data_IF_740632373100
#
_entry.id   IF_740632373100
#
_cell.length_a   1.000
_cell.length_b   1.000
_cell.length_c   1.000
_cell.angle_alpha   90.00
_cell.angle_beta   90.00
_cell.angle_gamma   90.00
#
_symmetry.space_group_name_H-M   'P 1'
#
loop_
_entity.id
_entity.type
_entity.pdbx_description
1 polymer ?
#
# COMPACT_ATOMS: atom_id res chain seq x y z
N UNK A 1 12.46 -5.92 -20.84
CA UNK A 1 13.34 -4.66 -21.49
C UNK A 1 13.06 -3.72 -21.05
N UNK A 2 14.09 -3.05 -20.04
CA UNK A 2 13.38 -2.13 -19.60
C UNK A 2 14.20 -0.78 -20.43
N UNK A 3 13.25 0.25 -20.23
CA UNK A 3 13.91 1.32 -20.97
C UNK A 3 14.43 2.20 -21.03
N UNK A 4 15.76 3.02 -21.62
CA UNK A 4 16.72 3.90 -21.10
C UNK A 4 16.68 4.73 -20.28
N UNK A 5 15.50 5.41 -20.03
CA UNK A 5 14.73 6.36 -19.65
C UNK A 5 14.94 6.35 -17.77
N UNK A 6 15.84 5.31 -17.22
CA UNK A 6 16.01 4.94 -15.53
C UNK A 6 17.27 5.58 -15.35
N UNK A 7 18.13 6.29 -16.31
CA UNK A 7 19.35 6.76 -15.93
C UNK A 7 19.05 7.91 -15.71
N UNK A 8 17.93 9.35 -15.52
CA UNK A 8 17.69 10.64 -15.05
C UNK A 8 16.66 10.29 -14.04
N UNK A 9 17.09 9.88 -13.00
CA UNK A 9 15.67 10.29 -12.25
C UNK A 9 16.57 11.27 -11.13
N UNK A 10 16.45 12.41 -10.63
CA UNK A 10 16.74 13.27 -9.35
C UNK A 10 15.69 13.06 -8.57
N UNK A 11 16.43 12.99 -7.25
CA UNK A 11 15.99 12.91 -6.00
C UNK A 11 14.52 12.16 -5.85
N UNK A 12 14.53 11.23 -6.90
CA UNK A 12 13.12 10.30 -7.00
C UNK A 12 12.21 10.79 -7.45
N UNK A 13 12.06 12.17 -8.50
CA UNK A 13 11.29 12.59 -9.19
C UNK A 13 12.29 11.89 -10.86
N UNK A 14 11.02 12.15 -11.81
CA UNK A 14 11.48 11.60 -13.45
C UNK A 14 10.99 13.10 -14.43
N UNK A 15 10.98 13.33 -15.01
CA UNK A 15 10.15 14.37 -16.13
C UNK A 15 9.59 13.64 -17.38
N UNK A 16 7.92 13.91 -17.38
CA UNK A 16 7.71 12.74 -18.32
C UNK A 16 7.90 13.43 -19.58
N UNK A 17 7.19 12.59 -20.95
CA UNK A 17 7.40 13.43 -22.10
C UNK A 17 6.73 14.44 -22.44
N UNK A 18 5.89 14.83 -21.68
CA UNK A 18 4.86 15.94 -21.60
C UNK A 18 5.00 16.98 -20.97
N UNK A 19 6.54 17.44 -19.74
CA UNK A 19 7.26 18.09 -19.37
C UNK A 19 6.84 18.10 -17.84
N UNK A 20 6.13 17.26 -17.32
CA UNK A 20 5.31 17.00 -16.32
C UNK A 20 6.30 16.18 -15.15
N UNK A 21 6.43 16.58 -14.05
CA UNK A 21 7.31 15.68 -13.01
C UNK A 21 6.06 14.66 -12.25
N UNK A 22 6.81 13.66 -12.36
CA UNK A 22 6.14 11.81 -12.46
C UNK A 22 7.35 11.27 -11.18
N UNK A 23 6.29 10.38 -10.40
CA UNK A 23 7.43 9.77 -9.66
C UNK A 23 8.61 8.55 -10.17
N UNK A 24 9.88 8.56 -9.99
CA UNK A 24 10.36 7.38 -10.56
C UNK A 24 9.93 6.14 -10.31
N UNK A 25 10.25 5.34 -11.13
CA UNK A 25 9.86 3.86 -10.58
C UNK A 25 10.60 3.22 -9.39
N UNK A 26 11.66 3.63 -9.17
CA UNK A 26 12.62 3.61 -7.67
C UNK A 26 11.70 3.64 -6.37
N UNK A 27 11.34 5.11 -6.63
CA UNK A 27 10.40 5.64 -5.39
C UNK A 27 8.89 4.85 -5.46
N UNK A 28 8.53 4.65 -6.34
CA UNK A 28 7.10 3.88 -5.92
C UNK A 28 7.45 2.68 -5.80
N UNK A 29 8.55 1.94 -6.17
CA UNK A 29 8.48 0.34 -5.70
C UNK A 29 9.49 0.58 -3.97
N UNK A 30 9.98 1.56 -4.13
CA UNK A 30 10.15 1.64 -2.04
C UNK A 30 9.20 2.21 -1.51
N UNK A 31 7.95 3.01 -1.78
CA UNK A 31 6.85 3.00 -1.20
C UNK A 31 6.14 1.97 -0.94
N UNK A 32 5.98 1.47 -2.11
CA UNK A 32 5.29 -0.01 -2.12
C UNK A 32 5.83 -1.26 -0.47
N UNK A 33 7.42 -1.38 -0.95
CA UNK A 33 7.77 -1.79 -0.46
C UNK A 33 7.60 -1.38 1.39
N UNK A 34 8.01 -0.24 1.52
CA UNK A 34 7.67 -0.06 2.96
C UNK A 34 6.33 -0.31 3.61
N UNK A 35 5.42 0.29 2.66
CA UNK A 35 3.72 -0.10 3.24
C UNK A 35 3.53 -1.62 3.28
N UNK A 36 4.32 -2.72 2.57
CA UNK A 36 4.32 -3.86 2.95
C UNK A 36 5.15 -4.31 3.90
N UNK A 37 5.85 -3.64 4.51
CA UNK A 37 6.99 -4.14 5.98
C UNK A 37 6.20 -3.09 7.21
N UNK A 38 5.53 -2.21 6.68
CA UNK A 38 4.95 -1.66 8.05
C UNK A 38 3.57 -2.78 8.02
N UNK A 39 2.84 -3.16 6.98
CA UNK A 39 1.82 -4.26 6.97
C UNK A 39 2.01 -5.70 6.84
N UNK A 40 3.51 -5.51 7.34
CA UNK A 40 3.51 -7.25 7.31
C UNK A 40 3.21 -8.03 8.80
N UNK A 41 2.30 -9.43 8.66
CA UNK A 41 1.80 -10.07 10.21
C UNK A 41 2.90 -10.62 10.80
N UNK A 42 4.22 -10.17 10.55
CA UNK A 42 5.17 -11.04 11.65
C UNK A 42 5.94 -10.06 12.52
N UNK A 43 5.49 -8.55 12.62
CA UNK A 43 5.75 -7.78 13.53
C UNK A 43 5.13 -7.91 14.81
N UNK A 44 4.22 -8.59 15.16
CA UNK A 44 3.70 -8.69 16.31
C UNK A 44 3.06 -7.16 17.02
N UNK A 45 3.22 -6.22 16.39
CA UNK A 45 2.32 -4.87 16.97
C UNK A 45 1.00 -4.91 17.34
N UNK A 46 0.58 -3.61 17.84
CA UNK A 46 -1.09 -3.75 17.61
C UNK A 46 -1.63 -3.24 16.43
N UNK A 47 -2.72 -3.81 16.27
CA UNK A 47 -3.22 -2.98 14.56
C UNK A 47 -3.00 -1.51 14.72
N UNK A 48 -3.49 -0.76 15.89
CA UNK A 48 -4.03 0.55 16.00
C UNK A 48 -2.12 0.95 15.47
N UNK A 49 -1.58 0.59 15.79
CA UNK A 49 0.36 1.27 16.25
C UNK A 49 0.75 1.07 14.85
N UNK A 50 0.50 0.02 13.64
CA UNK A 50 1.29 -0.01 12.65
C UNK A 50 0.12 0.98 11.51
N UNK A 51 -1.03 1.12 12.18
CA UNK A 51 -1.90 1.80 11.14
C UNK A 51 -1.65 3.55 11.04
N UNK A 52 -0.97 3.71 12.89
CA UNK A 52 -0.55 4.91 12.86
C UNK A 52 0.88 5.18 11.91
N UNK A 53 1.72 3.95 12.49
CA UNK A 53 3.23 4.12 11.42
C UNK A 53 2.84 4.52 9.97
N UNK A 54 1.73 3.30 9.23
CA UNK A 54 1.27 3.69 7.83
C UNK A 54 0.95 5.07 7.34
N UNK A 55 -0.14 5.84 8.34
CA UNK A 55 -0.48 7.37 8.24
C UNK A 55 0.63 8.07 8.13
N UNK A 56 1.63 8.06 9.45
CA UNK A 56 2.73 9.07 9.32
C UNK A 56 3.86 9.13 8.12
N UNK A 57 4.12 7.83 7.67
CA UNK A 57 4.71 7.66 6.49
C UNK A 57 3.83 8.59 4.97
N UNK A 58 2.78 7.56 5.19
CA UNK A 58 1.95 8.12 3.67
C UNK A 58 1.87 9.62 4.29
N UNK A 59 1.38 10.19 4.97
CA UNK A 59 1.63 11.62 5.05
C UNK A 59 3.02 12.28 4.46
N UNK A 60 3.98 11.65 5.15
CA UNK A 60 5.66 12.28 5.06
C UNK A 60 6.10 12.08 3.25
N UNK A 61 5.34 11.07 2.72
CA UNK A 61 5.47 10.63 1.25
C UNK A 61 4.83 11.52 0.45
N UNK A 62 3.81 11.97 0.61
CA UNK A 62 2.72 12.89 0.11
C UNK A 62 3.02 14.05 0.33
N UNK A 63 3.66 14.68 1.38
CA UNK A 63 4.29 16.41 1.62
C UNK A 63 5.18 16.41 0.55
N UNK A 64 6.31 15.37 0.79
CA UNK A 64 7.44 15.24 -0.22
C UNK A 64 7.43 15.10 -1.46
N UNK A 65 6.34 14.56 -2.39
CA UNK A 65 5.87 14.16 -3.72
C UNK A 65 4.72 15.11 -4.02
N UNK A 66 4.98 16.18 -3.05
CA UNK A 66 3.40 16.87 -3.50
C UNK A 66 3.59 17.69 -4.83
N UNK A 67 4.74 18.12 -5.79
CA UNK A 67 5.36 18.66 -6.85
C UNK A 67 4.68 17.58 -8.16
N UNK A 68 4.69 16.47 -7.79
CA UNK A 68 4.55 15.20 -8.88
C UNK A 68 2.80 14.59 -8.62
N UNK A 69 2.28 15.24 -7.78
CA UNK A 69 0.86 14.13 -7.19
C UNK A 69 0.06 14.80 -8.28
N UNK A 70 0.12 13.55 -9.47
CA UNK A 70 -1.42 13.94 -10.10
C UNK A 70 -2.60 13.02 -9.40
N UNK A 71 -3.50 13.02 -9.41
CA UNK A 71 -4.72 12.81 -8.85
C UNK A 71 -5.14 11.23 -9.04
N UNK A 72 -4.66 11.07 -10.22
CA UNK A 72 -4.88 9.68 -10.53
C UNK A 72 -4.30 8.59 -10.17
N UNK A 73 -3.26 9.09 -9.92
CA UNK A 73 -2.01 7.77 -9.91
C UNK A 73 -2.10 8.01 -8.15
N UNK A 74 -2.49 9.04 -7.28
CA UNK A 74 -2.54 9.48 -5.57
C UNK A 74 -3.31 8.10 -5.81
N UNK A 75 -4.89 8.54 -6.09
CA UNK A 75 -6.04 7.55 -6.12
C UNK A 75 -5.79 6.02 -5.93
N UNK A 76 -5.17 5.72 -7.23
CA UNK A 76 -4.65 4.36 -7.30
C UNK A 76 -3.81 3.61 -6.32
N UNK A 77 -2.92 4.51 -6.05
CA UNK A 77 -2.06 4.13 -4.74
C UNK A 77 -2.69 4.17 -3.44
N UNK A 78 -3.97 5.02 -3.20
CA UNK A 78 -4.47 4.79 -2.15
C UNK A 78 -5.41 4.07 -1.98
N UNK A 79 -6.15 3.32 -2.84
CA UNK A 79 -6.57 2.24 -3.23
C UNK A 79 -5.92 0.67 -2.63
N UNK A 80 -4.70 0.64 -3.10
CA UNK A 80 -3.91 -0.10 -2.53
C UNK A 80 -3.35 -0.53 -1.38
N UNK A 81 -3.10 1.05 -0.72
CA UNK A 81 -2.99 0.92 0.72
C UNK A 81 -4.09 0.67 1.55
N UNK A 82 -5.47 0.96 1.26
CA UNK A 82 -6.63 0.46 1.68
C UNK A 82 -7.10 -0.74 1.53
N UNK A 83 -6.50 -1.27 0.59
CA UNK A 83 -7.03 -2.92 0.41
C UNK A 83 -6.33 -3.63 1.48
N UNK A 84 -4.73 -3.40 1.73
CA UNK A 84 -3.53 -3.64 2.58
C UNK A 84 -4.15 -3.54 3.82
N UNK A 85 -4.73 -2.63 4.27
CA UNK A 85 -5.20 -2.24 5.49
C UNK A 85 -6.27 -3.27 5.61
N UNK A 86 -7.43 -3.34 5.12
CA UNK A 86 -8.36 -4.16 5.05
C UNK A 86 -7.97 -5.54 5.48
N UNK A 87 -7.04 -6.28 4.67
CA UNK A 87 -6.72 -7.49 4.62
C UNK A 87 -5.99 -7.57 6.00
N UNK A 88 -5.33 -6.77 6.85
CA UNK A 88 -4.61 -6.88 7.73
C UNK A 88 -5.13 -6.73 9.13
N UNK A 89 -6.46 -5.69 8.82
CA UNK A 89 -7.44 -5.86 10.10
C UNK A 89 -8.35 -6.91 10.06
N UNK A 90 -8.53 -7.70 9.42
CA UNK A 90 -9.61 -8.82 9.08
C UNK A 90 -9.15 -9.93 8.51
N UNK A 91 -7.92 -10.73 8.87
CA UNK A 91 -7.19 -12.29 8.46
C UNK A 91 -8.47 -13.07 8.26
N UNK A 92 -8.28 -13.70 7.54
CA UNK A 92 -9.29 -15.09 6.64
C UNK A 92 -9.59 -16.34 7.97
N UNK A 93 -8.96 -16.24 8.95
CA UNK A 93 -9.30 -16.73 10.19
C UNK A 93 -10.44 -16.44 10.69
N UNK A 94 -10.82 -15.66 11.10
CA UNK A 94 -12.75 -15.20 11.48
C UNK A 94 -13.84 -15.89 10.37
N UNK A 95 -13.68 -17.09 10.09
CA UNK A 95 -14.65 -18.02 10.11
C UNK A 95 -15.38 -18.02 11.00
N UNK A 96 -16.51 -17.53 10.98
CA UNK A 96 -17.58 -17.68 12.52
C UNK A 96 -17.77 -19.09 13.09
N UNK A 97 -17.54 -19.30 14.21
CA UNK A 97 -17.10 -20.77 14.66
C UNK A 97 -18.91 -21.62 14.21
N UNK A 98 -19.57 -21.05 14.04
CA UNK A 98 -21.50 -21.12 13.56
C UNK A 98 -21.27 -22.03 12.37
N UNK A 99 -20.31 -21.96 10.91
CA UNK A 99 -20.63 -22.41 9.78
C UNK A 99 -19.48 -23.38 10.55
N UNK A 100 -19.68 -24.30 11.06
CA UNK A 100 -19.11 -25.71 10.75
C UNK A 100 -20.11 -26.82 10.10
N UNK A 101 -19.39 -27.28 8.87
CA UNK A 101 -20.29 -27.99 8.44
C UNK A 101 -21.17 -30.09 9.33
N UNK A 102 -20.18 -29.52 9.98
CA UNK A 102 -20.76 -30.79 11.56
C UNK A 102 -21.79 -30.68 11.94
N UNK A 103 -22.18 -29.21 12.19
CA UNK A 103 -23.35 -29.00 13.07
C UNK A 103 -24.49 -28.84 11.79
N UNK A 104 -24.16 -28.19 10.68
CA UNK A 104 -25.73 -28.49 9.77
C UNK A 104 -26.42 -29.83 9.70
N UNK A 105 -26.09 -30.97 9.61
CA UNK A 105 -26.63 -32.26 9.64
C UNK A 105 -27.50 -32.81 10.99
N UNK A 106 -27.37 -32.03 11.53
CA UNK A 106 -28.50 -32.41 13.09
C UNK A 106 -30.18 -31.78 12.70
N UNK A 107 -30.33 -30.77 11.90
CA UNK A 107 -31.42 -29.65 12.29
C UNK A 107 -32.16 -30.15 11.28
N UNK A 108 -32.48 -31.33 10.87
CA UNK A 108 -33.67 -31.58 9.77
C UNK A 108 -33.52 -33.15 9.85
#
# INVERSE_FOLDING_TARGET
MQPIELLRSVLGYRIDRRGKLVWSEKALHRFKERVRQITSRNRGHRVQDAIGELRLYVLGWLNYYKLSATYTAVLELSERVRRRVRLYRFPKRFTPIYLNPRHILRAT
#
